data_IF_846114612317
#
_entry.id   IF_846114612317
#
_cell.length_a   1.000
_cell.length_b   1.000
_cell.length_c   1.000
_cell.angle_alpha   90.00
_cell.angle_beta   90.00
_cell.angle_gamma   90.00
#
_symmetry.space_group_name_H-M   'P 1'
#
loop_
_entity.id
_entity.type
_entity.pdbx_description
1 polymer ?
#
# COMPACT_ATOMS: atom_id res chain seq x y z
N UNK A 1 2.55 -7.88 44.88
CA UNK A 1 1.89 -6.63 44.41
C UNK A 1 0.78 -7.26 43.73
N UNK A 2 -0.14 -6.19 42.79
CA UNK A 2 -1.36 -6.70 41.95
C UNK A 2 -0.57 -6.10 40.49
N UNK A 3 -1.11 -6.77 39.66
CA UNK A 3 -1.13 -6.02 38.32
C UNK A 3 0.56 -6.13 37.98
N UNK A 4 0.52 -4.97 37.02
CA UNK A 4 2.34 -4.42 36.62
C UNK A 4 2.92 -3.67 37.36
N UNK A 5 2.77 -3.58 38.82
CA UNK A 5 2.83 -3.26 39.47
C UNK A 5 4.52 -3.70 39.84
N UNK A 6 6.19 -2.84 39.93
CA UNK A 6 7.22 -2.73 40.25
C UNK A 6 7.78 -3.22 39.47
N UNK A 7 7.48 -2.79 38.20
CA UNK A 7 8.13 -3.04 36.83
C UNK A 7 9.86 -2.25 37.13
N UNK A 8 9.86 -1.59 37.67
CA UNK A 8 10.95 -1.15 37.47
C UNK A 8 12.08 -0.92 38.94
N UNK A 9 11.29 -2.05 39.81
CA UNK A 9 11.75 -2.52 41.10
C UNK A 9 12.07 -3.80 41.36
N UNK A 10 11.02 -4.63 42.12
CA UNK A 10 11.44 -5.85 42.39
C UNK A 10 11.25 -6.88 40.87
N UNK A 11 10.95 -6.21 40.23
CA UNK A 11 10.27 -7.64 38.76
C UNK A 11 11.54 -6.52 38.10
N UNK A 12 12.42 -5.72 38.14
CA UNK A 12 12.99 -4.99 36.77
C UNK A 12 14.13 -6.07 36.44
N UNK A 13 14.74 -6.77 36.71
CA UNK A 13 15.14 -8.15 36.32
C UNK A 13 14.59 -8.87 35.21
N UNK A 14 13.73 -9.06 35.54
CA UNK A 14 12.92 -10.09 34.44
C UNK A 14 12.51 -8.87 33.53
N UNK A 15 12.03 -7.93 33.43
CA UNK A 15 11.72 -6.89 32.42
C UNK A 15 13.06 -6.44 31.48
N UNK A 16 13.87 -6.38 31.95
CA UNK A 16 15.51 -6.25 31.44
C UNK A 16 15.70 -7.19 30.75
N UNK A 17 15.73 -8.54 30.87
CA UNK A 17 16.17 -9.86 30.52
C UNK A 17 14.87 -10.51 29.30
N UNK A 18 13.48 -10.13 29.64
CA UNK A 18 12.43 -10.68 28.80
C UNK A 18 12.13 -9.41 27.51
N UNK A 19 11.83 -8.23 28.85
CA UNK A 19 10.99 -6.76 27.85
C UNK A 19 11.96 -6.24 27.36
N UNK A 20 13.50 -5.89 26.86
CA UNK A 20 14.25 -4.73 26.82
C UNK A 20 13.59 -4.05 26.07
N UNK A 21 13.78 -2.80 26.97
CA UNK A 21 13.03 -1.48 25.86
C UNK A 21 11.42 -1.09 26.60
N UNK A 22 10.58 -1.68 27.38
CA UNK A 22 9.81 -1.70 28.14
C UNK A 22 9.44 -0.27 28.19
N UNK A 23 10.24 0.05 29.06
CA UNK A 23 10.21 1.35 29.70
C UNK A 23 10.21 2.36 28.53
N UNK A 24 9.86 3.25 28.82
CA UNK A 24 10.51 5.09 27.88
C UNK A 24 9.76 5.55 27.03
N UNK A 25 9.68 6.20 25.91
CA UNK A 25 8.59 6.29 24.52
C UNK A 25 10.07 6.75 23.35
N UNK A 26 9.50 6.67 22.63
CA UNK A 26 10.41 6.51 21.38
C UNK A 26 9.77 7.30 20.52
N UNK A 27 10.89 8.22 19.58
CA UNK A 27 9.87 9.31 18.60
C UNK A 27 9.37 10.18 19.40
N UNK A 28 9.03 10.82 18.14
CA UNK A 28 8.28 12.66 17.91
C UNK A 28 6.65 12.50 17.70
N UNK A 29 6.27 12.96 18.98
CA UNK A 29 4.81 13.16 19.12
C UNK A 29 4.34 13.89 17.93
N UNK A 30 3.36 13.47 17.45
CA UNK A 30 2.46 14.33 16.63
C UNK A 30 0.82 14.59 16.75
N UNK A 31 0.97 16.26 17.49
CA UNK A 31 -0.34 16.66 17.43
C UNK A 31 -1.47 16.37 16.61
N UNK A 32 -2.78 16.00 16.44
CA UNK A 32 -3.90 16.18 15.65
C UNK A 32 -3.41 14.98 14.44
N UNK A 33 -2.92 13.93 14.96
CA UNK A 33 -3.14 12.49 14.06
C UNK A 33 -4.16 12.26 13.27
N UNK A 34 -4.40 12.33 12.52
CA UNK A 34 -5.94 11.42 11.43
C UNK A 34 -5.26 11.17 10.87
N UNK A 35 -5.93 9.82 10.52
CA UNK A 35 -5.94 7.96 9.83
C UNK A 35 -5.77 9.00 8.17
N UNK A 36 -6.47 9.61 8.29
CA UNK A 36 -6.79 10.26 6.72
C UNK A 36 -5.64 10.32 5.79
N UNK A 37 -4.44 11.31 6.69
CA UNK A 37 -3.64 11.58 6.17
C UNK A 37 -2.67 10.19 5.68
N UNK A 38 -2.73 9.03 6.14
CA UNK A 38 -1.59 7.84 5.35
C UNK A 38 -2.69 6.90 4.70
N UNK A 39 -3.81 7.51 4.62
CA UNK A 39 -5.00 6.38 3.82
C UNK A 39 -4.38 6.16 2.13
N UNK A 40 -3.72 5.60 2.07
CA UNK A 40 -3.62 4.92 0.51
C UNK A 40 -3.33 3.64 0.21
N UNK A 41 -4.63 3.39 0.45
CA UNK A 41 -5.29 1.69 0.00
C UNK A 41 -4.20 1.70 -2.06
N UNK A 42 -3.22 0.38 -1.61
CA UNK A 42 -2.94 -0.34 -2.42
C UNK A 42 -3.43 -1.40 -3.74
N UNK A 43 -3.42 -1.38 -4.78
CA UNK A 43 -3.85 -2.50 -5.89
C UNK A 43 -2.38 -3.06 -6.57
N UNK A 44 -2.22 -4.15 -6.73
CA UNK A 44 -0.74 -4.99 -7.35
C UNK A 44 -1.46 -4.72 -9.07
N UNK A 45 -0.41 -4.60 -9.57
CA UNK A 45 -0.28 -5.03 -11.22
C UNK A 45 -1.75 -6.39 -11.94
N UNK A 46 -1.42 -7.11 -11.47
CA UNK A 46 -2.18 -8.43 -11.82
C UNK A 46 -3.21 -8.41 -11.26
N UNK A 47 -4.20 -7.82 -10.59
CA UNK A 47 -5.14 -7.19 -10.39
C UNK A 47 -6.01 -6.20 -11.14
N UNK A 48 -5.07 -5.50 -11.87
CA UNK A 48 -5.72 -4.34 -12.38
C UNK A 48 -6.80 -4.88 -13.48
N UNK A 49 -6.88 -6.10 -14.12
CA UNK A 49 -7.41 -6.37 -15.03
C UNK A 49 -8.94 -6.80 -14.81
N UNK A 50 -8.51 -7.10 -13.46
CA UNK A 50 -10.38 -8.02 -12.85
C UNK A 50 -11.03 -6.48 -12.35
N UNK A 51 -10.73 -5.06 -12.50
CA UNK A 51 -11.08 -4.09 -12.47
C UNK A 51 -12.49 -3.55 -12.93
N UNK A 52 -12.19 -4.13 -14.50
CA UNK A 52 -12.43 -3.73 -15.61
C UNK A 52 -13.94 -4.65 -15.85
N UNK A 53 -15.22 -4.27 -16.61
CA UNK A 53 -16.18 -5.43 -17.00
C UNK A 53 -15.85 -6.52 -17.83
N UNK A 54 -16.48 -7.41 -17.27
CA UNK A 54 -16.39 -8.70 -18.10
C UNK A 54 -17.02 -8.64 -19.77
N UNK A 55 -16.06 -9.50 -20.34
CA UNK A 55 -15.73 -8.83 -21.60
C UNK A 55 -15.25 -7.88 -22.12
N UNK A 56 -14.77 -7.27 -21.70
CA UNK A 56 -13.82 -5.89 -22.08
C UNK A 56 -13.01 -6.52 -23.02
N UNK A 57 -13.26 -6.13 -24.39
CA UNK A 57 -12.02 -6.39 -25.47
C UNK A 57 -11.80 -5.11 -26.02
N UNK A 58 -10.75 -4.39 -26.29
CA UNK A 58 -10.40 -3.28 -26.71
C UNK A 58 -10.11 -3.43 -28.25
N UNK A 59 -10.79 -2.04 -29.25
CA UNK A 59 -9.90 -2.68 -30.55
C UNK A 59 -8.96 -2.55 -31.02
N UNK A 60 -8.18 -2.85 -32.40
CA UNK A 60 -7.03 -2.88 -32.60
C UNK A 60 -6.35 -1.80 -32.40
N UNK A 61 -4.95 -1.58 -31.97
CA UNK A 61 -4.45 -0.14 -31.78
C UNK A 61 -5.11 1.08 -30.85
N UNK A 62 -5.62 -0.12 -29.74
CA UNK A 62 -6.18 0.96 -28.00
C UNK A 62 -6.45 -0.29 -27.12
N UNK A 63 -6.01 0.51 -25.77
CA UNK A 63 -5.81 -0.34 -24.68
C UNK A 63 -7.37 0.28 -23.80
N UNK A 64 -7.93 -0.31 -22.78
CA UNK A 64 -8.78 -0.03 -21.48
C UNK A 64 -7.92 0.88 -20.74
N UNK A 65 -8.87 2.02 -20.74
CA UNK A 65 -8.56 2.83 -19.43
C UNK A 65 -8.96 2.28 -18.02
N UNK A 66 -8.47 2.18 -17.17
CA UNK A 66 -8.41 1.65 -15.22
C UNK A 66 -8.45 2.79 -14.74
N UNK A 67 -9.26 3.30 -14.02
CA UNK A 67 -9.22 4.19 -12.85
C UNK A 67 -9.05 3.65 -11.84
N UNK A 68 -8.08 3.50 -10.95
CA UNK A 68 -7.97 2.72 -9.99
C UNK A 68 -8.85 3.70 -8.59
N UNK A 69 -8.47 4.98 -8.91
CA UNK A 69 -9.21 5.83 -7.51
C UNK A 69 -10.72 6.02 -7.57
N UNK A 70 -11.49 5.23 -8.84
CA UNK A 70 -12.96 4.97 -8.53
C UNK A 70 -12.90 3.64 -8.01
N UNK A 71 -12.23 2.81 -7.66
CA UNK A 71 -12.45 0.85 -7.31
C UNK A 71 -11.87 0.93 -5.86
N UNK A 72 -11.43 2.40 -5.67
CA UNK A 72 -11.36 2.69 -4.24
C UNK A 72 -9.57 2.15 -3.53
N UNK A 73 -8.86 2.54 -5.16
CA UNK A 73 -7.19 1.88 -4.58
C UNK A 73 -6.73 3.75 -5.41
N UNK A 74 -5.60 4.09 -4.49
CA UNK A 74 -4.60 5.36 -4.25
C UNK A 74 -3.62 5.33 -5.26
N UNK A 75 -3.12 4.09 -5.11
CA UNK A 75 -1.73 3.16 -5.42
C UNK A 75 -1.35 2.04 -6.33
N UNK A 76 -0.52 1.90 -7.21
CA UNK A 76 -0.17 0.69 -7.86
C UNK A 76 0.86 0.19 -7.35
N UNK A 77 0.89 -1.16 -7.10
CA UNK A 77 2.24 -2.00 -6.85
C UNK A 77 2.01 -3.16 -7.99
N UNK A 78 3.81 -3.32 -7.71
CA UNK A 78 4.34 -4.20 -9.07
C UNK A 78 4.44 -5.79 -9.06
N UNK A 79 3.58 -6.18 -7.74
CA UNK A 79 3.43 -7.71 -7.62
C UNK A 79 2.59 -8.03 -9.12
N UNK A 80 3.30 -9.16 -9.35
CA UNK A 80 2.48 -10.37 -10.82
C UNK A 80 2.59 -9.76 -12.13
N UNK A 81 2.13 -10.29 -12.86
CA UNK A 81 2.64 -9.91 -14.19
C UNK A 81 1.55 -8.97 -14.90
N UNK A 82 1.93 -8.25 -15.64
CA UNK A 82 0.63 -7.27 -16.98
C UNK A 82 0.62 -8.39 -18.28
N UNK A 83 -0.33 -8.73 -18.64
CA UNK A 83 -0.38 -10.14 -19.81
C UNK A 83 -1.10 -8.73 -20.96
N UNK A 84 -1.35 -7.54 -20.84
CA UNK A 84 -2.20 -7.17 -21.87
C UNK A 84 -2.02 -5.70 -21.68
N UNK A 85 -2.24 -4.01 -22.55
CA UNK A 85 -2.00 -3.60 -22.43
C UNK A 85 -2.86 -2.76 -21.99
N UNK A 86 -2.67 -1.32 -20.92
CA UNK A 86 -3.85 -0.80 -20.19
C UNK A 86 -3.57 0.66 -20.09
N UNK A 87 -4.09 1.70 -19.96
CA UNK A 87 -3.86 2.53 -19.12
C UNK A 87 -4.43 2.56 -18.26
N UNK A 88 -3.34 3.31 -17.27
CA UNK A 88 -3.66 3.08 -15.64
C UNK A 88 -3.62 4.30 -15.43
N UNK A 89 -4.34 5.13 -14.23
CA UNK A 89 -4.72 6.23 -13.75
C UNK A 89 -5.01 5.92 -12.19
N UNK A 90 -4.14 6.59 -11.36
CA UNK A 90 -3.51 6.60 -9.79
C UNK A 90 -3.19 7.57 -9.38
N UNK A 91 -3.20 7.27 -8.48
CA UNK A 91 -2.82 9.24 -7.73
C UNK A 91 -0.49 8.50 -7.33
N UNK A 92 -0.77 7.14 -7.13
CA UNK A 92 0.78 6.76 -7.02
C UNK A 92 0.86 5.45 -7.67
N UNK A 93 2.58 5.86 -8.22
CA UNK A 93 3.17 4.28 -8.71
C UNK A 93 4.34 3.84 -8.25
N UNK A 94 4.93 2.40 -8.21
CA UNK A 94 5.82 2.02 -7.38
C UNK A 94 6.98 1.54 -9.10
N UNK A 95 7.51 2.23 -8.80
CA UNK A 95 8.70 2.13 -9.92
C UNK A 95 8.82 0.94 -10.48
N UNK A 96 8.54 -0.48 -9.91
CA UNK A 96 8.43 -1.93 -10.65
C UNK A 96 7.17 -1.72 -11.42
N UNK A 97 6.08 -1.39 -10.63
CA UNK A 97 4.56 -1.20 -11.46
C UNK A 97 4.64 -0.54 -12.81
N UNK A 98 5.53 0.68 -12.70
CA UNK A 98 5.51 1.53 -14.04
C UNK A 98 6.25 1.24 -15.40
N UNK A 99 7.26 0.19 -14.44
CA UNK A 99 8.17 -0.47 -15.65
C UNK A 99 6.90 -1.68 -16.47
N UNK A 100 6.54 -2.30 -15.49
CA UNK A 100 5.62 -3.23 -16.13
C UNK A 100 4.88 -3.22 -17.04
N UNK A 101 4.20 -2.03 -16.58
CA UNK A 101 2.86 -1.44 -17.22
C UNK A 101 3.34 -1.06 -18.70
N UNK A 102 4.20 -0.06 -18.72
CA UNK A 102 5.00 0.59 -20.23
C UNK A 102 5.77 -1.13 -20.69
N UNK A 103 5.66 -1.93 -20.05
CA UNK A 103 6.94 -2.71 -21.18
C UNK A 103 5.86 -4.16 -21.40
N UNK A 104 4.57 -4.21 -21.15
CA UNK A 104 3.50 -4.42 -21.40
C UNK A 104 2.61 -3.35 -22.65
N UNK A 105 3.22 -2.36 -23.27
CA UNK A 105 2.44 -1.39 -24.11
C UNK A 105 1.48 -0.17 -23.58
N UNK A 106 1.67 -0.30 -22.08
CA UNK A 106 0.50 0.45 -21.63
C UNK A 106 1.09 1.58 -21.54
N UNK A 107 0.30 2.71 -20.59
CA UNK A 107 0.43 4.01 -20.10
C UNK A 107 0.21 4.29 -18.34
N UNK A 108 1.10 5.10 -17.23
CA UNK A 108 0.51 5.58 -16.34
C UNK A 108 0.39 6.67 -16.03
N UNK A 109 -0.88 7.12 -15.92
CA UNK A 109 -1.49 8.80 -15.54
C UNK A 109 -2.16 8.89 -14.12
N UNK A 110 -1.24 10.31 -13.67
CA UNK A 110 -1.25 10.53 -12.23
C UNK A 110 -2.57 11.26 -12.38
N UNK A 111 -3.62 11.15 -11.54
CA UNK A 111 -4.51 11.91 -11.13
C UNK A 111 -4.89 12.59 -9.38
#
# INVERSE_FOLDING_TARGET
GRGNAGGQHHMRTLFDQFHPGYFGKVGMRQFHRTKARYHCPMINVEMLWSTLPEGTVAPAGQAPVVDVTQHGFFKVGGKGLVAKPMVVKAKLFTAVAEKKIKAAGGACILV
#
